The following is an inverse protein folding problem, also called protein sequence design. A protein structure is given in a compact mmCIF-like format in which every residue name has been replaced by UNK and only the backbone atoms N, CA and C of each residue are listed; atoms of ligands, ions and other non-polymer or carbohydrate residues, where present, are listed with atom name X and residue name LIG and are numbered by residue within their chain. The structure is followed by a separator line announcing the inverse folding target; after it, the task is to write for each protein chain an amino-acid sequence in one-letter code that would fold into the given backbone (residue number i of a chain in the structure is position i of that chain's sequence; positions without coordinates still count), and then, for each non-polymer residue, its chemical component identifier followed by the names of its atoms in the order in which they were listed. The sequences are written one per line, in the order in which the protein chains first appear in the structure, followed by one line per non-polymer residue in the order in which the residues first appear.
data_IF_689598138362
#
_entry.id   IF_689598138362
#
_cell.length_a   1.000
_cell.length_b   1.000
_cell.length_c   1.000
_cell.angle_alpha   90.00
_cell.angle_beta   90.00
_cell.angle_gamma   90.00
#
_symmetry.space_group_name_H-M   'P 1'
#
loop_
_entity.id
_entity.type
_entity.pdbx_description
1 polymer ?
#
# COMPACT_ATOMS: atom_id res chain seq x y z
N UNK A 1 6.79 14.31 -5.62
CA UNK A 1 7.67 15.58 -6.69
C UNK A 1 5.64 16.02 -7.00
N UNK A 2 5.19 17.40 -7.05
CA UNK A 2 4.35 18.03 -7.75
C UNK A 2 4.27 17.36 -8.75
N UNK A 3 3.09 17.15 -9.27
CA UNK A 3 2.67 17.01 -10.80
C UNK A 3 0.91 17.19 -11.42
N UNK A 4 1.24 17.64 -12.55
CA UNK A 4 -0.11 17.60 -12.99
C UNK A 4 -1.02 16.33 -12.62
N UNK A 5 -1.02 15.02 -12.02
CA UNK A 5 -1.58 14.08 -11.57
C UNK A 5 -1.12 14.27 -10.19
N UNK A 6 -0.60 14.66 -9.15
CA UNK A 6 -0.05 14.71 -7.87
C UNK A 6 0.06 16.35 -8.11
N UNK A 7 -0.88 17.18 -7.63
CA UNK A 7 -0.83 18.55 -7.69
C UNK A 7 -0.24 19.09 -6.13
N UNK A 8 -0.83 17.82 -4.86
CA UNK A 8 -0.45 18.27 -3.80
C UNK A 8 0.56 17.63 -3.45
N UNK A 9 1.65 16.81 -4.26
CA UNK A 9 2.91 15.57 -4.13
C UNK A 9 4.23 16.84 -3.63
N UNK A 10 5.09 16.45 -2.39
CA UNK A 10 5.84 16.76 -2.49
C UNK A 10 7.21 16.90 -3.08
N UNK A 11 8.18 17.16 -3.33
CA UNK A 11 9.15 17.41 -4.24
C UNK A 11 10.15 15.74 -3.44
N UNK A 12 10.07 15.17 -2.15
CA UNK A 12 10.73 14.53 -1.26
C UNK A 12 9.40 12.78 -1.28
N UNK A 13 8.04 13.55 -1.74
CA UNK A 13 7.68 12.06 -1.68
C UNK A 13 7.57 11.11 -2.88
N UNK A 14 7.54 9.96 -2.81
CA UNK A 14 7.71 8.79 -4.11
C UNK A 14 6.12 8.59 -4.22
N UNK A 15 5.23 8.86 -5.28
CA UNK A 15 3.80 8.24 -5.15
C UNK A 15 3.90 6.66 -5.33
N UNK A 16 2.88 6.16 -4.52
CA UNK A 16 2.90 4.60 -4.38
C UNK A 16 2.90 4.05 -6.07
N UNK A 17 3.53 2.83 -6.38
CA UNK A 17 3.67 2.41 -7.97
C UNK A 17 3.41 0.92 -7.79
N UNK A 18 2.43 0.49 -7.07
CA UNK A 18 2.78 -1.49 -6.48
C UNK A 18 2.16 -2.24 -7.57
N UNK A 19 2.45 -3.15 -7.09
CA UNK A 19 2.25 -4.48 -7.82
C UNK A 19 2.85 -5.75 -7.04
N UNK A 20 2.22 -6.92 -7.52
CA UNK A 20 1.95 -8.23 -6.60
C UNK A 20 2.95 -9.03 -7.25
N UNK A 21 3.99 -9.95 -6.55
CA UNK A 21 4.69 -10.42 -6.43
C UNK A 21 4.74 -12.23 -5.43
N UNK A 22 4.69 -13.07 -6.02
CA UNK A 22 5.11 -13.98 -4.76
C UNK A 22 5.73 -13.14 -3.99
N UNK A 23 5.42 -13.70 -2.53
CA UNK A 23 6.31 -13.54 -1.17
C UNK A 23 7.29 -14.38 -0.97
N UNK A 24 8.28 -14.39 -0.45
CA UNK A 24 9.26 -15.64 -0.71
C UNK A 24 9.25 -16.28 0.42
N UNK A 25 9.20 -17.58 -0.02
CA UNK A 25 8.58 -18.94 1.51
C UNK A 25 7.27 -18.78 1.27
N UNK A 26 6.20 -18.16 1.25
CA UNK A 26 5.10 -17.94 1.06
C UNK A 26 4.17 -18.62 0.06
N UNK A 27 3.21 -19.47 -0.09
CA UNK A 27 2.38 -19.36 -1.30
C UNK A 27 1.28 -19.63 -0.89
N UNK A 28 0.24 -18.55 -0.91
CA UNK A 28 -1.52 -18.71 -1.17
C UNK A 28 -2.37 -19.17 -1.98
N UNK A 29 -1.33 -19.24 -3.11
CA UNK A 29 -1.50 -20.15 -4.47
C UNK A 29 -2.62 -19.18 -4.70
N UNK A 30 -4.25 -19.37 -4.94
CA UNK A 30 -5.52 -18.04 -5.29
C UNK A 30 -5.92 -17.34 -4.64
N UNK A 31 -5.24 -17.33 -3.57
CA UNK A 31 -5.92 -16.25 -2.40
C UNK A 31 -5.24 -15.06 -2.39
N UNK A 32 -3.85 -15.08 -3.37
CA UNK A 32 -3.17 -13.62 -3.79
C UNK A 32 -1.52 -13.84 -3.37
N UNK A 33 -1.17 -12.88 -3.12
CA UNK A 33 0.33 -12.71 -3.55
C UNK A 33 0.61 -11.56 -2.02
N UNK A 34 2.75 -11.84 -2.46
CA UNK A 34 2.60 -10.26 -1.80
C UNK A 34 2.52 -8.89 -2.38
N UNK A 35 2.45 -7.99 -2.05
CA UNK A 35 3.08 -6.18 -2.52
C UNK A 35 3.64 -5.73 -1.90
N UNK A 36 4.02 -4.74 -3.33
CA UNK A 36 5.51 -4.30 -3.77
C UNK A 36 5.00 -3.03 -3.96
N UNK A 37 5.67 -1.78 -3.63
CA UNK A 37 5.73 -0.82 -4.71
C UNK A 37 7.36 -0.28 -4.96
N UNK A 38 7.92 0.46 -5.72
CA UNK A 38 8.63 1.59 -6.18
C UNK A 38 9.04 2.57 -4.66
N UNK A 39 9.81 2.66 -4.34
CA UNK A 39 10.51 3.54 -3.00
C UNK A 39 11.66 4.89 -3.35
N UNK A 40 12.25 4.68 -4.94
CA UNK A 40 12.74 5.45 -5.61
C UNK A 40 13.00 5.10 -6.48
N UNK A 41 12.67 6.03 -7.82
CA UNK A 41 12.88 5.74 -9.32
C UNK A 41 14.54 5.34 -9.78
N UNK A 42 15.45 6.05 -9.15
CA UNK A 42 17.27 6.13 -9.42
C UNK A 42 17.86 6.22 -8.12
N UNK A 43 18.34 5.12 -7.95
CA UNK A 43 17.90 3.52 -8.65
C UNK A 43 16.66 2.99 -8.03
N UNK A 44 16.02 2.40 -8.69
CA UNK A 44 15.21 1.99 -8.67
C UNK A 44 15.54 0.91 -7.42
N UNK A 45 14.29 1.40 -6.53
CA UNK A 45 14.60 0.09 -5.37
C UNK A 45 12.78 -0.38 -4.77
N UNK A 46 12.87 -1.58 -4.18
CA UNK A 46 11.66 -1.77 -4.37
C UNK A 46 11.74 -2.46 -2.67
N UNK A 47 10.68 -2.13 -2.24
CA UNK A 47 10.09 -2.66 -0.82
C UNK A 47 8.87 -3.20 -1.12
N UNK A 48 8.36 -4.48 -0.06
CA UNK A 48 7.42 -5.39 0.69
C UNK A 48 6.61 -3.89 1.11
N UNK A 49 5.06 -4.20 0.60
CA UNK A 49 4.34 -3.17 1.71
C UNK A 49 3.33 -4.71 2.63
N UNK A 50 3.49 -4.13 3.74
CA UNK A 50 3.12 -4.99 4.84
C UNK A 50 2.42 -4.06 5.92
N UNK A 51 1.48 -5.03 6.79
CA UNK A 51 0.60 -3.85 7.72
C UNK A 51 1.74 -4.40 9.11
N UNK A 52 2.14 -3.41 9.47
CA UNK A 52 2.92 -3.91 11.14
C UNK A 52 1.91 -4.65 12.07
N UNK A 53 1.95 -5.88 12.81
CA UNK A 53 1.22 -6.09 13.54
C UNK A 53 1.01 -6.12 14.74
N UNK A 54 2.14 -4.97 14.99
CA UNK A 54 1.84 -4.48 16.68
C UNK A 54 1.22 -3.00 16.61
N UNK A 55 1.56 -2.28 15.37
CA UNK A 55 0.90 -0.69 15.20
C UNK A 55 -0.36 -1.12 14.19
N UNK A 56 -0.90 -2.06 13.33
CA UNK A 56 -1.88 -2.18 12.04
C UNK A 56 -1.44 -1.06 11.32
N UNK A 57 -0.45 -0.13 11.25
CA UNK A 57 -0.24 0.38 10.00
C UNK A 57 0.79 0.01 8.47
N UNK A 58 0.06 0.22 7.73
CA UNK A 58 0.64 -0.02 6.48
C UNK A 58 1.89 0.97 6.34
N UNK A 59 2.91 -0.37 6.38
CA UNK A 59 4.23 0.36 6.13
C UNK A 59 4.88 -0.59 4.77
N UNK A 60 6.30 -0.01 4.44
CA UNK A 60 7.10 -0.26 3.49
C UNK A 60 8.43 -0.47 4.00
N UNK A 61 9.13 -2.07 3.99
CA UNK A 61 10.73 -2.47 4.13
C UNK A 61 11.04 -3.57 3.40
N UNK A 62 12.12 -3.80 3.43
CA UNK A 62 13.06 -5.21 2.67
C UNK A 62 12.49 -6.46 3.21
N UNK A 63 12.98 -7.36 3.00
CA UNK A 63 12.00 -9.11 3.17
C UNK A 63 12.18 -8.73 4.86
N UNK A 64 13.52 -8.70 5.45
CA UNK A 64 14.15 -8.76 6.85
C UNK A 64 12.96 -7.99 7.77
N UNK A 65 12.63 -6.75 7.59
CA UNK A 65 11.82 -5.92 8.09
C UNK A 65 10.26 -6.18 7.71
N UNK A 66 9.66 -6.92 6.52
CA UNK A 66 8.30 -7.04 6.41
C UNK A 66 8.08 -8.53 7.43
N UNK A 67 8.74 -9.48 6.94
CA UNK A 67 8.59 -11.06 7.25
C UNK A 67 8.12 -11.51 8.72
N UNK A 68 8.59 -10.56 10.01
CA UNK A 68 7.74 -10.81 10.67
C UNK A 68 6.04 -10.07 11.07
N UNK A 69 5.55 -9.04 10.40
CA UNK A 69 4.31 -8.28 10.29
C UNK A 69 3.40 -9.26 8.88
N UNK A 70 2.15 -9.01 9.17
CA UNK A 70 1.16 -9.35 7.79
C UNK A 70 1.50 -8.87 6.45
N UNK A 71 2.24 -9.66 6.02
CA UNK A 71 2.62 -9.67 4.33
C UNK A 71 1.38 -10.06 3.39
N UNK A 72 0.36 -10.52 3.65
CA UNK A 72 -0.38 -11.03 2.36
C UNK A 72 -1.41 -12.25 3.35
N UNK A 73 -2.20 -12.76 2.49
CA UNK A 73 -2.04 -12.53 0.99
C UNK A 73 -2.57 -10.63 0.61
N UNK A 74 -2.12 -10.62 -0.04
CA UNK A 74 -2.57 -9.05 -0.80
C UNK A 74 -3.53 -9.78 -2.39
N UNK A 75 -4.69 -9.37 -2.25
CA UNK A 75 -5.34 -9.61 -3.66
C UNK A 75 -6.58 -8.33 -4.22
N UNK A 76 -6.86 -8.02 -5.54
CA UNK A 76 -8.01 -7.46 -5.99
C UNK A 76 -8.94 -8.07 -6.24
N UNK A 77 -10.58 -7.83 -6.00
CA UNK A 77 -11.15 -7.82 -6.07
C UNK A 77 -11.71 -7.43 -7.95
N UNK A 78 -12.12 -8.90 -8.50
CA UNK A 78 -12.22 -9.32 -9.79
C UNK A 78 -13.39 -7.94 -10.76
N UNK A 79 -14.52 -7.47 -10.09
CA UNK A 79 -15.22 -6.59 -10.57
C UNK A 79 -14.41 -5.22 -10.13
N UNK A 80 -14.77 -4.35 -9.02
CA UNK A 80 -14.34 -3.41 -8.93
C UNK A 80 -12.76 -3.01 -8.47
N UNK A 81 -11.89 -3.84 -8.38
CA UNK A 81 -10.84 -3.85 -8.23
C UNK A 81 -10.28 -3.10 -7.11
N UNK A 82 -11.02 -3.40 -6.15
CA UNK A 82 -10.66 -2.91 -4.87
C UNK A 82 -9.88 -3.94 -4.38
N UNK A 83 -8.27 -3.28 -3.24
CA UNK A 83 -7.45 -4.03 -3.21
C UNK A 83 -8.08 -5.02 -1.35
N UNK A 84 -7.70 -6.03 -1.11
CA UNK A 84 -7.54 -6.87 -0.19
C UNK A 84 -6.11 -7.39 0.46
N UNK A 85 -6.56 -7.19 1.88
CA UNK A 85 -5.87 -8.16 2.70
C UNK A 85 -6.10 -9.26 3.44
N UNK A 86 -5.70 -10.11 3.43
CA UNK A 86 -5.87 -11.36 4.16
C UNK A 86 -7.41 -11.84 3.36
N UNK A 87 -8.44 -11.18 2.46
CA UNK A 87 -9.40 -11.68 1.50
C UNK A 87 -10.09 -10.34 2.17
N UNK A 88 -10.16 -9.47 2.43
CA UNK A 88 -11.37 -8.30 3.01
C UNK A 88 -10.38 -6.96 2.77
N UNK A 89 -11.65 -6.08 2.74
CA UNK A 89 -11.27 -4.66 2.70
C UNK A 89 -11.20 -3.73 4.39
N UNK A 90 -10.26 -4.21 5.17
CA UNK A 90 -10.39 -3.53 6.21
C UNK A 90 -9.44 -2.15 6.32
N UNK A 91 -9.78 -1.04 5.00
CA UNK A 91 -8.24 0.08 5.47
C UNK A 91 -8.87 0.84 5.82
N UNK A 92 -8.10 1.50 6.65
CA UNK A 92 -8.57 3.23 7.52
C UNK A 92 -7.92 4.01 7.15
N UNK A 93 -8.30 5.33 7.17
CA UNK A 93 -6.83 6.28 6.84
C UNK A 93 -6.84 7.07 8.16
N UNK A 94 -5.88 6.87 8.84
CA UNK A 94 -5.93 7.84 9.50
C UNK A 94 -5.08 9.60 9.97
N UNK A 95 -5.68 10.54 10.12
CA UNK A 95 -4.73 11.98 10.00
C UNK A 95 -3.90 12.12 10.91
N UNK A 96 -2.55 12.38 10.26
CA UNK A 96 -1.32 13.50 11.72
C UNK A 96 -1.19 14.71 11.22
N UNK A 97 -1.89 15.08 10.10
CA UNK A 97 -1.82 16.70 9.88
C UNK A 97 -2.49 16.92 9.00
N UNK A 98 -2.15 18.36 8.37
CA UNK A 98 -3.21 18.53 7.58
C UNK A 98 -2.60 18.54 5.92
N UNK A 99 -3.79 17.43 5.32
CA UNK A 99 -3.02 16.71 4.10
C UNK A 99 -2.07 15.71 4.39
N UNK A 100 -1.49 15.39 5.59
CA UNK A 100 -1.03 13.94 5.97
C UNK A 100 -1.82 12.97 7.03
N UNK A 101 -1.98 11.86 5.78
CA UNK A 101 -2.54 10.63 6.51
C UNK A 101 -1.64 9.53 6.41
N UNK A 102 -1.89 8.71 7.11
CA UNK A 102 -1.50 7.11 7.22
C UNK A 102 -2.42 6.35 7.27
N UNK A 103 -2.35 4.92 6.46
CA UNK A 103 -3.39 3.90 5.78
C UNK A 103 -2.79 3.19 6.81
N UNK A 104 -4.02 2.44 7.62
CA UNK A 104 -3.78 1.11 8.25
C UNK A 104 -5.16 0.12 7.89
N UNK A 105 -4.45 -0.85 8.60
CA UNK A 105 -5.80 -2.23 8.31
C UNK A 105 -6.25 -2.09 9.40
N UNK A 106 -7.65 -2.45 10.03
CA UNK A 106 -8.12 -2.46 10.84
C UNK A 106 -8.23 -4.20 10.75
N UNK A 107 -7.38 -5.30 11.62
CA UNK A 107 -7.54 -6.48 10.98
C UNK A 107 -9.02 -7.38 12.02
N UNK A 108 -9.31 -6.49 13.33
CA UNK A 108 -10.28 -6.90 14.13
C UNK A 108 -11.54 -6.27 14.14
N UNK A 109 -11.70 -5.70 12.84
CA UNK A 109 -13.27 -4.50 12.81
C UNK A 109 -13.66 -4.33 13.79
N UNK A 110 -12.33 -3.58 14.59
CA UNK A 110 -12.93 -2.91 16.03
C UNK A 110 -12.70 -1.28 16.07
N UNK A 111 -12.61 -0.38 14.46
CA UNK A 111 -12.26 0.61 14.80
C UNK A 111 -10.13 0.59 14.78
N UNK A 112 -9.48 -0.15 15.01
CA UNK A 112 -8.36 -0.04 15.02
C UNK A 112 -8.62 0.57 17.35
N UNK A 113 -9.02 -0.29 17.92
CA UNK A 113 -9.54 -0.50 19.23
C UNK A 113 -8.11 -0.01 20.14
N UNK A 114 -7.66 0.45 20.62
CA UNK A 114 -6.56 0.55 21.88
C UNK A 114 -5.15 0.60 20.83
N UNK A 115 -5.18 0.54 19.71
CA UNK A 115 -4.04 0.65 18.82
C UNK A 115 -3.80 2.41 18.24
N UNK A 116 -4.96 2.99 18.11
CA UNK A 116 -4.51 4.54 18.08
C UNK A 116 -5.65 5.61 18.81
N UNK A 117 -4.92 6.87 19.51
CA UNK A 117 -5.94 7.56 20.20
C UNK A 117 -7.03 7.77 19.70
N UNK A 118 -8.13 7.60 20.58
CA UNK A 118 -9.33 7.62 20.18
C UNK A 118 -10.25 9.53 19.85
N UNK A 119 -9.35 10.39 19.84
CA UNK A 119 -8.86 11.95 19.77
C UNK A 119 -8.55 11.61 18.38
N UNK A 120 -7.72 11.17 17.58
CA UNK A 120 -7.22 10.81 15.90
C UNK A 120 -8.55 10.97 14.92
N UNK A 121 -8.12 11.88 14.46
CA UNK A 121 -9.88 11.95 13.31
C UNK A 121 -9.30 10.42 12.42
N UNK A 122 -10.16 9.98 12.04
CA UNK A 122 -10.06 8.51 10.74
C UNK A 122 -11.53 8.27 10.44
N UNK A 123 -11.19 7.51 9.00
CA UNK A 123 -12.13 7.19 8.31
C UNK A 123 -11.96 5.52 7.82
N UNK A 124 -13.00 4.83 7.50
CA UNK A 124 -12.52 3.34 6.49
C UNK A 124 -12.81 4.55 5.15
N UNK A 125 -11.81 3.63 4.31
CA UNK A 125 -11.62 4.11 3.37
C UNK A 125 -11.73 2.57 2.23
N UNK A 126 -11.33 2.46 0.78
CA UNK A 126 -11.61 1.31 -0.14
C UNK A 126 -10.57 1.97 -0.98
N UNK A 127 -9.41 1.01 -0.85
CA UNK A 127 -8.33 1.57 -2.07
C UNK A 127 -8.55 0.31 -3.09
N UNK A 128 -8.70 1.48 -4.28
CA UNK A 128 -9.06 0.91 -5.83
C UNK A 128 -7.89 1.05 -6.76
N UNK A 129 -7.50 -0.32 -7.00
CA UNK A 129 -6.02 -0.32 -8.00
C UNK A 129 -6.62 0.27 -9.52
N UNK A 130 -5.87 1.13 -10.10
CA UNK A 130 -5.61 1.96 -11.32
C UNK A 130 -4.67 1.60 -12.13
N UNK A 131 -4.68 1.20 -13.08
CA UNK A 131 -3.62 0.37 -14.00
C UNK A 131 -3.19 1.67 -14.41
N UNK A 132 -1.57 2.25 -14.48
CA UNK A 132 -0.72 3.36 -14.96
C UNK A 132 -1.02 3.40 -16.74
N UNK A 133 -1.18 3.98 -17.27
CA UNK A 133 -0.86 4.16 -18.95
C UNK A 133 0.29 4.15 -19.15
N UNK A 134 0.99 2.89 -19.85
CA UNK A 134 2.26 3.21 -20.22
C UNK A 134 1.96 4.58 -21.49
N UNK A 135 3.21 5.14 -21.04
CA UNK A 135 3.30 5.86 -22.30
C UNK A 135 4.35 5.51 -23.27
N UNK A 136 3.73 5.65 -24.72
CA UNK A 136 4.66 4.85 -25.81
C UNK A 136 6.26 5.59 -25.85
N UNK A 137 7.56 4.30 -25.88
CA UNK A 137 8.54 4.94 -26.25
C UNK A 137 8.47 5.97 -26.81
N UNK A 138 9.22 7.37 -26.86
CA UNK A 138 9.82 8.52 -28.16
C UNK A 138 10.22 7.64 -28.54
N UNK A 139 9.86 7.69 -30.10
CA UNK A 139 10.70 7.37 -31.62
C UNK A 139 12.34 7.57 -31.40
N UNK A 140 12.69 8.73 -30.65
CA UNK A 140 13.92 9.29 -30.81
C UNK A 140 14.90 8.32 -29.54
N UNK A 141 14.81 7.59 -28.86
CA UNK A 141 14.53 6.69 -28.26
C UNK A 141 15.86 5.57 -28.29
N UNK A 142 16.00 5.54 -29.65
CA UNK A 142 16.64 4.39 -29.90
C UNK A 142 17.78 4.80 -30.86
#
# INVERSE_FOLDING_TARGET
MSSVEYPDGRPEDHPFAGYFLPYPDQNWGRKGEGFVSTISDEPPQLNWIYVDRDTHEVKYGDRAESEPHIIGPWDVTKMDKRVTLEGWEGFMAVRYGPREWALYFDRDDDGLKGIIDPEMWTMEIELVRRERKQEKPDPDDE
#
